data_IF_786259469895
#
_entry.id   IF_786259469895
#
_cell.length_a   1.000
_cell.length_b   1.000
_cell.length_c   1.000
_cell.angle_alpha   90.00
_cell.angle_beta   90.00
_cell.angle_gamma   90.00
#
_symmetry.space_group_name_H-M   'P 1'
#
loop_
_entity.id
_entity.type
_entity.pdbx_description
1 polymer ?
#
# COMPACT_ATOMS: atom_id res chain seq x y z
N UNK A 1 0.48 -26.84 8.20
CA UNK A 1 1.51 -25.36 8.23
C UNK A 1 0.22 -24.96 7.92
N UNK A 2 -0.50 -23.84 9.03
CA UNK A 2 -1.31 -23.09 8.88
C UNK A 2 -1.46 -22.07 7.78
N UNK A 3 -2.05 -22.18 7.08
CA UNK A 3 -2.91 -20.78 6.34
C UNK A 3 -2.42 -19.45 6.47
N UNK A 4 -1.39 -19.13 6.22
CA UNK A 4 -0.59 -17.84 6.11
C UNK A 4 -1.46 -17.04 4.73
N UNK A 5 -2.92 -17.61 4.68
CA UNK A 5 -4.10 -17.29 3.86
C UNK A 5 -3.63 -15.62 2.85
N UNK A 6 -3.59 -15.51 1.83
CA UNK A 6 -4.19 -14.63 0.89
C UNK A 6 -4.80 -13.05 1.35
N UNK A 7 -4.62 -12.77 2.79
CA UNK A 7 -4.90 -11.75 2.57
C UNK A 7 -4.13 -10.36 3.08
N UNK A 8 -3.50 -10.40 2.42
CA UNK A 8 -2.51 -8.95 1.92
C UNK A 8 -2.52 -9.14 0.44
N UNK A 9 -2.77 -8.04 -0.53
CA UNK A 9 -2.67 -7.70 -1.44
C UNK A 9 -1.72 -6.38 -1.93
N UNK A 10 -1.29 -6.59 -2.58
CA UNK A 10 0.11 -5.39 -3.15
C UNK A 10 -0.80 -4.46 -4.24
N UNK A 11 -0.91 -3.35 -3.54
CA UNK A 11 -2.24 -1.93 -4.21
C UNK A 11 -1.02 -1.35 -4.88
N UNK A 12 0.07 -1.27 -4.43
CA UNK A 12 0.96 -0.17 -5.47
C UNK A 12 2.51 -0.65 -5.07
N UNK A 13 3.17 -0.77 -6.43
CA UNK A 13 4.67 -0.92 -5.99
C UNK A 13 5.63 0.53 -6.29
N UNK A 14 6.52 1.11 -6.09
CA UNK A 14 7.06 2.26 -6.15
C UNK A 14 9.17 1.98 -6.10
N UNK A 15 9.72 2.44 -6.85
CA UNK A 15 11.18 2.22 -7.08
C UNK A 15 11.75 3.84 -6.51
N UNK A 16 12.87 3.71 -5.97
CA UNK A 16 14.08 4.64 -5.89
C UNK A 16 13.11 6.05 -5.39
N UNK A 17 13.20 7.08 -6.54
CA UNK A 17 12.60 8.46 -5.48
C UNK A 17 11.24 8.52 -5.31
N UNK A 18 10.55 7.63 -6.12
CA UNK A 18 8.67 7.54 -5.68
C UNK A 18 8.32 6.93 -4.19
N UNK A 19 10.04 5.98 -3.73
CA UNK A 19 9.68 5.52 -2.52
C UNK A 19 8.72 6.58 -1.63
N UNK A 20 9.02 8.43 -1.45
CA UNK A 20 8.45 8.95 -0.35
C UNK A 20 6.92 8.77 -0.98
N UNK A 21 6.50 7.94 -1.87
CA UNK A 21 5.26 8.41 -2.39
C UNK A 21 4.09 7.54 -1.35
N UNK A 22 4.94 6.05 -1.38
CA UNK A 22 4.64 4.62 -0.68
C UNK A 22 4.46 4.81 0.46
N UNK A 23 5.64 6.14 1.32
CA UNK A 23 5.49 6.51 2.84
C UNK A 23 4.11 7.04 3.19
N UNK A 24 3.98 8.22 2.15
CA UNK A 24 2.70 9.23 2.04
C UNK A 24 1.43 8.72 1.94
N UNK A 25 1.85 7.26 1.30
CA UNK A 25 0.41 6.49 1.39
C UNK A 25 -0.19 5.49 2.31
N UNK A 26 0.64 5.21 2.92
CA UNK A 26 1.12 4.56 4.21
C UNK A 26 0.48 4.96 5.25
N UNK A 27 0.67 6.63 5.32
CA UNK A 27 0.24 7.91 6.39
C UNK A 27 -1.27 7.65 6.03
N UNK A 28 -1.78 8.14 4.67
CA UNK A 28 -3.23 8.46 4.27
C UNK A 28 -3.68 7.21 4.16
N UNK A 29 -3.29 5.46 4.41
CA UNK A 29 -4.10 4.67 5.57
C UNK A 29 -4.50 4.52 6.11
N UNK A 30 -3.44 5.19 7.14
CA UNK A 30 -3.09 4.80 8.48
C UNK A 30 -4.15 5.97 9.06
N UNK A 31 -4.13 7.12 8.47
CA UNK A 31 -5.44 7.94 9.22
C UNK A 31 -6.82 7.37 8.67
N UNK A 32 -7.34 7.25 7.39
CA UNK A 32 -8.22 6.16 7.33
C UNK A 32 -8.70 4.76 8.33
N UNK A 33 -7.67 4.60 8.53
CA UNK A 33 -8.19 3.12 9.52
C UNK A 33 -7.52 1.98 8.73
N UNK A 34 -7.62 2.04 7.55
CA UNK A 34 -6.89 1.06 6.64
C UNK A 34 -5.15 0.31 7.08
N UNK A 35 -5.38 -0.90 7.88
CA UNK A 35 -4.10 -1.60 7.72
C UNK A 35 -3.12 -1.68 6.68
N UNK A 36 -1.78 -1.03 6.95
CA UNK A 36 -1.56 -0.81 5.53
C UNK A 36 0.29 -1.64 6.11
N UNK A 37 0.80 -2.22 5.37
CA UNK A 37 2.90 -2.98 4.99
C UNK A 37 3.14 -2.75 3.94
N UNK A 38 4.75 -2.18 4.44
CA UNK A 38 5.56 -1.47 3.47
C UNK A 38 6.64 -2.54 3.22
N UNK A 39 6.54 -3.37 2.32
CA UNK A 39 7.61 -4.20 2.40
C UNK A 39 8.80 -4.06 0.89
N UNK A 40 9.99 -4.10 1.19
CA UNK A 40 10.81 -4.09 0.58
C UNK A 40 11.76 -4.78 0.10
N UNK A 41 11.55 -4.78 -1.65
CA UNK A 41 12.34 -5.88 -2.38
C UNK A 41 13.38 -5.59 -3.12
N UNK A 42 14.73 -6.08 -2.14
CA UNK A 42 15.80 -5.87 -2.90
C UNK A 42 16.23 -3.92 -2.38
N UNK A 43 17.30 -3.46 -2.85
CA UNK A 43 17.53 -2.19 -2.17
C UNK A 43 16.75 -1.23 -3.05
N UNK A 44 16.23 -1.07 -3.99
CA UNK A 44 15.20 -0.08 -3.92
C UNK A 44 13.63 0.04 -4.69
N UNK A 45 13.37 -1.58 -4.74
CA UNK A 45 11.69 -1.63 -4.57
C UNK A 45 10.83 -1.02 -3.39
N UNK A 46 10.16 -0.48 -3.38
CA UNK A 46 8.75 -0.77 -2.09
C UNK A 46 7.50 -0.90 -2.31
N UNK A 47 6.95 -1.85 -1.76
CA UNK A 47 5.38 -2.39 -2.07
C UNK A 47 4.46 -1.99 -1.31
N UNK A 48 3.77 -1.37 -1.09
CA UNK A 48 2.42 -0.95 -0.26
C UNK A 48 1.34 -2.02 -0.08
N UNK A 49 1.11 -3.12 0.82
CA UNK A 49 0.25 -4.08 0.98
C UNK A 49 -0.74 -3.65 1.67
N UNK A 50 -1.98 -3.95 1.79
CA UNK A 50 -3.21 -3.79 2.83
C UNK A 50 -4.00 -4.79 2.33
N UNK A 51 -4.77 -5.28 3.74
CA UNK A 51 -5.80 -6.31 3.74
C UNK A 51 -6.68 -6.28 2.83
N UNK A 52 -6.66 -7.52 2.07
CA UNK A 52 -7.80 -8.09 0.73
C UNK A 52 -9.51 -7.27 0.69
N UNK A 53 -9.81 -7.28 2.41
CA UNK A 53 -11.13 -6.76 2.64
C UNK A 53 -10.94 -4.93 2.33
N UNK A 54 -9.65 -4.21 2.43
CA UNK A 54 -9.84 -2.96 2.25
C UNK A 54 -8.88 -2.91 0.87
N UNK A 55 -9.00 -3.63 -0.05
CA UNK A 55 -8.58 -3.28 -1.22
C UNK A 55 -9.04 -2.03 -1.82
N UNK A 56 -10.83 -2.81 -1.66
CA UNK A 56 -11.81 -2.12 -2.59
C UNK A 56 -11.43 0.18 -2.22
N UNK A 57 -11.34 0.21 -0.80
CA UNK A 57 -11.35 1.39 -0.42
C UNK A 57 -9.70 2.24 -0.57
N UNK A 58 -8.67 1.11 -0.50
CA UNK A 58 -7.55 1.53 -1.06
C UNK A 58 -7.38 2.10 -1.97
N UNK A 59 -7.81 1.55 -3.01
CA UNK A 59 -7.48 1.85 -4.20
C UNK A 59 -8.70 2.95 -4.65
N UNK A 60 -9.93 2.99 -4.02
CA UNK A 60 -10.24 4.57 -4.21
C UNK A 60 -9.51 5.63 -3.46
N UNK A 61 -8.64 5.39 -2.64
CA UNK A 61 -7.86 6.60 -1.50
C UNK A 61 -6.59 6.60 -3.08
N UNK A 62 -6.33 5.49 -3.26
CA UNK A 62 -4.83 5.89 -4.39
C UNK A 62 -5.84 6.64 -5.32
N UNK A 63 -7.02 6.37 -6.30
CA UNK A 63 -7.51 7.36 -7.02
C UNK A 63 -7.72 8.84 -6.27
N UNK A 64 -8.16 9.08 -5.63
CA UNK A 64 -8.25 9.49 -4.92
C UNK A 64 -6.74 11.04 -4.63
N UNK A 65 -6.30 10.09 -4.34
CA UNK A 65 -4.44 10.80 -4.03
C UNK A 65 -4.05 11.12 -5.35
N UNK A 66 -4.31 10.35 -6.56
CA UNK A 66 -3.47 10.71 -7.71
C UNK A 66 -4.32 11.49 -8.44
N UNK A 67 -5.48 11.94 -8.23
CA UNK A 67 -6.32 12.65 -8.92
C UNK A 67 -6.09 14.39 -7.91
N UNK A 68 -5.59 14.29 -6.60
CA UNK A 68 -5.38 15.96 -5.98
C UNK A 68 -3.99 16.20 -6.87
N UNK A 69 -2.96 15.62 -7.02
CA UNK A 69 -1.90 15.65 -7.40
C UNK A 69 -1.78 16.02 -9.03
#
# INVERSE_FOLDING_TARGET
>A
MGLFGNRWVAVRTETGSRADVIDRLQALFKSHGIKSKITFEGSTLKRIHVPKKEIERARELIETFDKEQ
#
